data_IF_965054008863
#
_entry.id   IF_965054008863
#
_cell.length_a   1.000
_cell.length_b   1.000
_cell.length_c   1.000
_cell.angle_alpha   90.00
_cell.angle_beta   90.00
_cell.angle_gamma   90.00
#
_symmetry.space_group_name_H-M   'P 1'
#
loop_
_entity.id
_entity.type
_entity.pdbx_description
1 polymer ?
#
# COMPACT_ATOMS: atom_id res chain seq x y z
N UNK A 1 -25.83 -12.11 -22.59
CA UNK A 1 -24.83 -11.36 -22.97
C UNK A 1 -23.53 -11.09 -21.92
N UNK A 2 -22.65 -11.62 -21.54
CA UNK A 2 -21.38 -11.24 -20.41
C UNK A 2 -20.37 -10.49 -22.01
N UNK A 3 -20.67 -9.16 -21.40
CA UNK A 3 -19.37 -8.78 -21.74
C UNK A 3 -17.79 -9.21 -20.97
N UNK A 4 -16.84 -8.93 -21.67
CA UNK A 4 -15.49 -9.30 -21.00
C UNK A 4 -14.65 -8.29 -20.51
N UNK A 5 -14.53 -8.39 -19.35
CA UNK A 5 -14.08 -7.02 -18.20
C UNK A 5 -12.84 -6.87 -18.96
N UNK A 6 -12.55 -5.49 -19.42
CA UNK A 6 -11.00 -5.06 -20.03
C UNK A 6 -10.48 -4.94 -19.29
N UNK A 7 -9.49 -5.96 -19.82
CA UNK A 7 -7.84 -5.95 -19.62
C UNK A 7 -6.86 -4.83 -18.88
N UNK A 8 -6.83 -5.36 -17.76
CA UNK A 8 -6.13 -4.53 -16.74
C UNK A 8 -4.41 -4.22 -17.48
N UNK A 9 -4.45 -2.74 -17.73
CA UNK A 9 -3.63 -2.11 -18.59
C UNK A 9 -2.27 -2.00 -17.43
N UNK A 10 -1.25 -3.26 -17.74
CA UNK A 10 0.06 -2.61 -17.15
C UNK A 10 0.35 -1.35 -17.20
N UNK A 11 0.76 -1.04 -15.81
CA UNK A 11 1.79 0.46 -15.70
C UNK A 11 2.57 0.18 -15.62
N UNK A 12 3.57 -0.12 -16.88
CA UNK A 12 5.38 0.43 -16.56
C UNK A 12 5.77 1.28 -15.44
N UNK A 13 6.20 0.98 -14.59
CA UNK A 13 6.75 2.10 -13.55
C UNK A 13 7.91 2.53 -13.64
N UNK A 14 8.39 3.78 -13.44
CA UNK A 14 9.31 4.27 -13.77
C UNK A 14 10.78 3.54 -13.50
N UNK A 15 11.79 3.32 -14.20
CA UNK A 15 12.97 2.72 -14.25
C UNK A 15 13.51 2.60 -12.60
N UNK A 16 13.42 3.91 -12.20
CA UNK A 16 13.94 3.36 -10.03
C UNK A 16 12.46 3.96 -9.28
N UNK A 17 11.69 2.97 -8.87
CA UNK A 17 10.40 3.40 -8.41
C UNK A 17 10.89 4.02 -7.10
N UNK A 18 11.47 3.85 -6.11
CA UNK A 18 11.94 4.42 -5.12
C UNK A 18 13.41 5.03 -5.16
N UNK A 19 13.59 5.94 -6.14
CA UNK A 19 14.31 6.88 -6.55
C UNK A 19 15.72 6.69 -5.71
N UNK A 20 16.48 5.21 -5.80
CA UNK A 20 17.69 4.73 -5.09
C UNK A 20 18.63 5.50 -5.66
N UNK A 21 18.81 5.63 -6.73
CA UNK A 21 19.87 5.86 -7.69
C UNK A 21 20.23 7.78 -7.24
N UNK A 22 19.15 8.42 -7.28
CA UNK A 22 19.80 9.83 -6.68
C UNK A 22 19.58 9.90 -5.04
N UNK A 23 18.86 9.44 -4.55
CA UNK A 23 18.96 9.26 -3.04
C UNK A 23 20.38 8.95 -2.17
N UNK A 24 20.92 7.84 -3.05
CA UNK A 24 22.05 7.34 -2.66
C UNK A 24 23.75 7.56 -3.53
N UNK A 25 23.18 8.46 -4.02
CA UNK A 25 24.64 9.43 -5.24
C UNK A 25 25.04 10.67 -3.92
N UNK A 26 26.11 10.09 -3.12
CA UNK A 26 26.66 11.22 -2.40
C UNK A 26 27.69 11.97 -2.87
N UNK A 27 27.93 12.16 -4.28
CA UNK A 27 28.57 13.00 -5.13
C UNK A 27 28.04 14.38 -5.87
N UNK A 28 27.54 14.78 -5.45
CA UNK A 28 25.93 15.39 -5.90
C UNK A 28 26.72 16.68 -5.62
N UNK A 29 25.94 17.69 -6.62
CA UNK A 29 26.29 19.31 -5.91
C UNK A 29 25.83 19.61 -4.52
N UNK A 30 24.38 19.52 -4.33
CA UNK A 30 23.85 20.08 -3.25
C UNK A 30 24.30 19.16 -1.95
N UNK A 31 24.89 17.93 -2.33
CA UNK A 31 25.18 17.27 -0.72
C UNK A 31 26.72 17.94 -0.62
N UNK A 32 27.70 18.10 -1.88
CA UNK A 32 28.47 19.03 -1.51
C UNK A 32 28.78 20.24 -0.76
N UNK A 33 27.69 20.96 -0.91
CA UNK A 33 27.41 22.31 -0.84
C UNK A 33 26.79 21.99 0.65
N UNK A 34 25.76 20.95 0.90
CA UNK A 34 25.29 21.34 2.23
C UNK A 34 26.38 20.72 3.00
N UNK A 35 27.52 19.79 3.17
CA UNK A 35 29.00 19.36 3.91
C UNK A 35 29.61 20.61 3.78
N UNK A 36 29.84 21.19 2.89
CA UNK A 36 30.61 22.63 2.95
C UNK A 36 30.06 23.60 4.45
N UNK A 37 29.09 23.53 4.91
CA UNK A 37 27.67 24.02 5.52
C UNK A 37 28.17 23.56 7.11
N UNK A 38 28.74 22.84 6.92
CA UNK A 38 28.66 22.05 8.27
C UNK A 38 27.72 20.70 8.54
N UNK A 39 26.83 20.73 7.50
CA UNK A 39 25.53 19.55 7.55
C UNK A 39 26.28 18.70 7.43
N UNK A 40 25.92 16.99 7.81
CA UNK A 40 26.37 16.09 7.84
C UNK A 40 25.54 14.77 7.37
N UNK A 41 25.70 14.16 6.59
CA UNK A 41 24.56 12.41 6.26
C UNK A 41 23.90 11.89 7.45
N UNK A 42 22.70 12.19 7.34
CA UNK A 42 21.80 11.66 8.41
C UNK A 42 21.65 12.43 9.49
N UNK A 43 22.02 13.28 9.59
CA UNK A 43 22.14 14.84 10.23
C UNK A 43 20.16 15.30 9.55
N UNK A 44 19.29 15.86 11.08
CA UNK A 44 18.48 16.94 10.51
C UNK A 44 18.85 18.60 9.68
N UNK A 45 18.24 19.43 9.40
CA UNK A 45 18.48 20.56 8.94
C UNK A 45 18.09 21.36 10.28
N UNK A 46 18.80 22.31 10.84
CA UNK A 46 18.69 23.88 11.30
C UNK A 46 19.49 23.51 12.39
N UNK A 47 19.44 24.68 13.25
CA UNK A 47 20.08 25.06 14.29
C UNK A 47 20.61 23.97 15.38
N UNK A 48 19.72 23.50 15.75
CA UNK A 48 19.31 22.15 16.57
C UNK A 48 19.53 20.94 15.81
N UNK A 49 19.47 20.34 14.75
CA UNK A 49 19.23 19.47 13.63
C UNK A 49 17.85 18.89 13.72
N UNK A 50 16.98 19.94 14.05
CA UNK A 50 15.00 19.57 14.24
C UNK A 50 14.70 19.45 12.89
N UNK A 51 14.94 19.21 11.78
CA UNK A 51 14.59 18.96 10.56
C UNK A 51 14.71 17.44 10.52
N UNK A 52 13.39 17.10 9.19
CA UNK A 52 13.30 15.58 9.31
C UNK A 52 14.37 15.35 7.86
N UNK A 53 15.11 13.76 9.33
CA UNK A 53 16.49 12.93 8.07
C UNK A 53 15.87 12.71 7.01
N UNK A 54 14.43 12.18 6.33
CA UNK A 54 13.73 11.76 5.58
C UNK A 54 13.34 12.65 4.92
N UNK A 55 12.96 12.59 3.35
CA UNK A 55 11.93 13.57 2.53
C UNK A 55 10.51 12.90 2.65
N UNK A 56 9.87 13.82 2.48
CA UNK A 56 8.29 13.84 2.53
C UNK A 56 8.09 12.49 1.27
N UNK A 57 7.36 11.57 1.67
CA UNK A 57 6.40 10.51 0.69
C UNK A 57 5.45 10.72 0.28
N UNK A 58 5.13 10.58 -1.16
CA UNK A 58 3.82 10.59 -1.54
C UNK A 58 3.06 9.64 -1.62
N UNK A 59 1.76 9.39 -1.51
CA UNK A 59 1.04 7.84 -2.23
C UNK A 59 0.47 8.22 -3.48
N UNK A 60 1.13 7.60 -4.35
CA UNK A 60 0.41 7.56 -5.68
C UNK A 60 -0.91 6.86 -5.71
N UNK A 61 -1.77 7.81 -6.10
CA UNK A 61 -3.12 6.83 -6.20
C UNK A 61 -3.41 6.15 -7.59
N UNK A 62 -3.39 4.84 -7.57
CA UNK A 62 -3.63 4.37 -8.61
C UNK A 62 -5.02 3.67 -8.82
N UNK A 63 -6.03 4.17 -8.34
CA UNK A 63 -7.25 4.20 -8.40
C UNK A 63 -8.28 5.32 -9.20
N UNK A 64 -9.03 4.75 -9.48
CA UNK A 64 -10.37 5.87 -9.50
C UNK A 64 -11.05 6.14 -8.99
N UNK A 65 -10.94 5.72 -7.44
CA UNK A 65 -12.08 6.47 -6.54
C UNK A 65 -11.89 7.51 -6.17
N UNK A 66 -12.89 8.10 -5.61
CA UNK A 66 -12.87 9.61 -5.03
C UNK A 66 -11.69 9.61 -4.14
N UNK A 67 -11.07 10.87 -3.35
CA UNK A 67 -10.36 11.13 -2.71
C UNK A 67 -11.35 10.53 -0.97
N UNK A 68 -10.92 10.19 0.00
CA UNK A 68 -11.51 9.70 0.90
C UNK A 68 -12.04 8.20 1.00
N UNK A 69 -12.22 7.61 -0.20
CA UNK A 69 -12.92 6.17 -0.53
C UNK A 69 -12.19 5.53 -0.06
N UNK A 70 -12.69 4.85 1.04
CA UNK A 70 -12.35 3.61 1.49
C UNK A 70 -12.35 2.39 1.09
N UNK A 71 -11.31 1.32 0.71
CA UNK A 71 -11.80 0.20 -0.15
C UNK A 71 -12.26 -0.92 1.22
N UNK A 72 -13.44 -0.80 1.37
CA UNK A 72 -13.92 -1.92 2.13
C UNK A 72 -14.33 -3.26 1.50
N UNK A 73 -13.62 -3.65 0.41
CA UNK A 73 -14.47 -4.74 0.02
C UNK A 73 -13.49 -6.72 0.31
N UNK A 74 -12.46 -6.23 1.23
CA UNK A 74 -12.00 -7.35 2.16
C UNK A 74 -12.99 -8.19 3.31
N UNK A 75 -13.55 -7.07 3.99
CA UNK A 75 -14.48 -7.47 4.86
C UNK A 75 -15.62 -8.38 4.75
N UNK A 76 -16.37 -8.08 3.56
CA UNK A 76 -17.14 -8.59 3.05
C UNK A 76 -17.24 -10.23 2.08
N UNK A 77 -16.01 -10.31 1.65
CA UNK A 77 -15.88 -11.89 1.57
C UNK A 77 -15.85 -12.90 2.68
N UNK A 78 -15.26 -12.15 3.66
CA UNK A 78 -15.07 -13.53 4.67
C UNK A 78 -16.62 -13.49 5.14
N UNK A 79 -17.59 -12.51 5.84
CA UNK A 79 -18.44 -12.88 6.64
C UNK A 79 -19.68 -14.16 5.82
N UNK A 80 -19.24 -13.88 4.44
CA UNK A 80 -20.38 -14.88 3.81
C UNK A 80 -20.07 -16.76 3.84
N UNK A 81 -18.92 -16.57 4.20
CA UNK A 81 -18.15 -17.99 4.37
C UNK A 81 -18.55 -18.61 6.01
N UNK A 82 -18.58 -17.83 6.50
CA UNK A 82 -19.07 -18.24 8.28
C UNK A 82 -20.31 -18.70 7.98
N UNK A 83 -21.39 -17.82 7.41
CA UNK A 83 -22.72 -18.08 7.56
C UNK A 83 -23.03 -19.28 6.38
N UNK A 84 -22.65 -19.37 5.59
CA UNK A 84 -22.57 -20.72 4.71
C UNK A 84 -21.57 -21.70 5.82
N UNK A 85 -20.96 -21.65 6.11
CA UNK A 85 -20.73 -22.95 6.77
C UNK A 85 -21.45 -23.40 7.86
N UNK A 86 -21.93 -22.11 8.89
CA UNK A 86 -23.20 -21.91 9.83
C UNK A 86 -24.40 -22.95 9.67
N UNK A 87 -24.92 -22.66 8.00
CA UNK A 87 -26.31 -23.14 7.43
C UNK A 87 -25.92 -24.88 7.01
N UNK A 88 -24.17 -24.85 6.80
CA UNK A 88 -24.38 -26.24 6.34
C UNK A 88 -24.04 -27.12 7.37
N UNK A 89 -23.74 -27.00 8.94
CA UNK A 89 -23.96 -27.10 10.23
C UNK A 89 -25.20 -27.53 10.52
N UNK A 90 -26.47 -26.56 10.61
CA UNK A 90 -27.33 -26.64 10.94
C UNK A 90 -28.18 -27.69 10.04
N UNK A 91 -28.24 -28.09 8.83
CA UNK A 91 -28.57 -28.79 7.80
C UNK A 91 -27.93 -30.32 8.50
N UNK A 92 -26.97 -30.61 8.38
CA UNK A 92 -26.61 -31.99 9.03
C UNK A 92 -26.63 -32.38 10.18
N UNK A 93 -27.13 -31.43 11.58
CA UNK A 93 -27.47 -31.58 12.20
C UNK A 93 -29.20 -32.06 12.20
N UNK A 94 -29.56 -31.52 11.50
CA UNK A 94 -31.34 -31.64 11.04
C UNK A 94 -31.42 -32.74 10.62
N UNK A 95 -30.66 -33.30 9.75
CA UNK A 95 -30.83 -34.60 8.77
C UNK A 95 -29.90 -36.01 9.37
N UNK A 96 -29.71 -35.63 10.80
CA UNK A 96 -28.91 -36.88 11.61
C UNK A 96 -29.65 -37.53 12.43
N UNK A 97 -30.77 -36.58 13.04
CA UNK A 97 -31.42 -37.27 13.97
C UNK A 97 -32.67 -38.40 13.21
N UNK A 98 -32.52 -38.12 11.74
CA UNK A 98 -34.07 -39.22 11.41
C UNK A 98 -33.29 -40.92 11.48
N UNK A 99 -32.66 -41.65 12.43
CA UNK A 99 -32.08 -42.56 12.12
C UNK A 99 -32.07 -43.48 13.83
N UNK A 100 -33.39 -43.51 14.09
CA UNK A 100 -33.67 -45.22 15.17
C UNK A 100 -35.15 -44.98 14.91
#
# INVERSE_FOLDING_TARGET
FFLPSPARRRQKWSVDPQNSTWSKDDSKFGQKMLEKMGWSKGKGLGAQEQGNTEHIKVQVKNNTLGLGATIKHEDNWIAHQDDFNQLLAELNSCHGQGET
#
